data_IF_528374349561
#
_entry.id   IF_528374349561
#
_cell.length_a   1.000
_cell.length_b   1.000
_cell.length_c   1.000
_cell.angle_alpha   90.00
_cell.angle_beta   90.00
_cell.angle_gamma   90.00
#
_symmetry.space_group_name_H-M   'P 1'
#
loop_
_entity.id
_entity.type
_entity.pdbx_description
1 polymer ?
#
# COMPACT_ATOMS: atom_id res chain seq x y z
N UNK A 1 22.93 50.59 29.97
CA UNK A 1 22.55 49.88 28.85
C UNK A 1 23.48 48.75 28.29
N UNK A 2 24.66 48.10 28.68
CA UNK A 2 25.20 47.26 28.26
C UNK A 2 25.30 46.09 28.88
N UNK A 3 24.25 45.77 29.97
CA UNK A 3 24.55 44.35 30.47
C UNK A 3 23.15 43.37 30.16
N UNK A 4 21.87 44.31 29.48
CA UNK A 4 21.22 43.14 29.24
C UNK A 4 21.41 42.78 27.85
N UNK A 5 22.14 44.00 26.99
CA UNK A 5 22.66 43.34 25.63
C UNK A 5 23.40 41.99 25.55
N UNK A 6 24.15 41.79 26.35
CA UNK A 6 24.87 41.14 26.63
C UNK A 6 24.22 40.03 27.04
N UNK A 7 23.24 39.61 28.06
CA UNK A 7 22.23 38.61 28.43
C UNK A 7 21.89 38.22 27.18
N UNK A 8 20.79 39.01 26.47
CA UNK A 8 19.85 38.69 25.51
C UNK A 8 21.12 38.14 23.98
N UNK A 9 21.98 38.54 24.06
CA UNK A 9 22.60 38.20 22.96
C UNK A 9 23.71 36.70 23.42
N UNK A 10 23.74 36.31 24.89
CA UNK A 10 24.20 35.13 25.28
C UNK A 10 23.17 33.55 25.04
N UNK A 11 21.62 34.74 25.31
CA UNK A 11 20.77 33.34 25.51
C UNK A 11 20.07 33.29 23.80
N UNK A 12 20.39 34.33 23.02
CA UNK A 12 20.62 34.06 21.10
C UNK A 12 21.36 33.18 21.13
N UNK A 13 23.10 33.24 21.23
CA UNK A 13 23.96 32.15 20.74
C UNK A 13 23.55 30.97 21.28
N UNK A 14 22.90 30.54 22.75
CA UNK A 14 22.67 29.77 23.35
C UNK A 14 21.30 28.53 22.21
N UNK A 15 20.55 29.36 22.21
CA UNK A 15 19.44 28.72 21.45
C UNK A 15 19.68 28.90 19.65
N UNK A 16 20.88 29.35 19.30
CA UNK A 16 21.71 28.93 18.14
C UNK A 16 22.44 27.64 17.48
N UNK A 17 23.14 27.62 18.99
CA UNK A 17 24.10 26.17 19.03
C UNK A 17 22.79 25.50 19.39
N UNK A 18 21.75 25.10 20.55
CA UNK A 18 21.13 24.43 20.27
C UNK A 18 20.32 24.09 18.87
N UNK A 19 19.47 25.20 18.31
CA UNK A 19 19.21 24.37 16.70
C UNK A 19 20.04 24.32 15.65
N UNK A 20 21.38 24.64 15.79
CA UNK A 20 22.86 23.95 14.84
C UNK A 20 23.05 22.29 15.29
N UNK A 21 22.74 21.75 16.72
CA UNK A 21 23.24 20.46 17.20
C UNK A 21 21.66 19.61 16.64
N UNK A 22 20.49 20.18 16.76
CA UNK A 22 18.99 19.81 16.07
C UNK A 22 19.21 19.47 14.77
N UNK A 23 19.56 20.60 13.93
CA UNK A 23 19.80 20.15 12.09
C UNK A 23 20.74 19.52 12.55
N UNK A 24 22.17 19.24 13.09
CA UNK A 24 22.34 18.25 12.64
C UNK A 24 22.44 16.66 12.96
N UNK A 25 21.13 16.47 14.07
CA UNK A 25 20.65 15.17 14.25
C UNK A 25 19.40 15.01 13.22
N UNK A 26 18.68 15.83 12.79
CA UNK A 26 18.48 15.79 11.65
C UNK A 26 18.91 15.01 10.27
N UNK A 27 20.14 16.33 10.05
CA UNK A 27 20.82 15.56 8.90
C UNK A 27 21.14 14.08 8.96
N UNK A 28 21.68 13.48 10.21
CA UNK A 28 21.81 12.25 10.35
C UNK A 28 20.65 11.42 10.26
N UNK A 29 19.86 11.43 10.47
CA UNK A 29 18.71 10.81 10.24
C UNK A 29 18.29 11.00 8.59
N UNK A 30 18.59 11.86 8.22
CA UNK A 30 18.40 12.13 7.15
C UNK A 30 19.21 11.06 6.09
N UNK A 31 20.80 11.09 6.64
CA UNK A 31 21.38 10.21 5.57
C UNK A 31 20.44 9.05 6.15
N UNK A 32 19.95 8.38 7.49
CA UNK A 32 19.96 6.93 7.14
C UNK A 32 18.37 6.59 6.11
N UNK A 33 17.67 7.69 5.36
CA UNK A 33 17.12 7.58 4.19
C UNK A 33 18.13 7.12 3.22
N UNK A 34 19.07 7.25 3.31
CA UNK A 34 20.22 6.97 1.98
C UNK A 34 20.27 5.05 1.95
N UNK A 35 19.11 4.41 2.16
CA UNK A 35 18.82 3.29 2.43
C UNK A 35 17.72 2.75 1.09
N UNK A 36 17.23 3.97 0.48
CA UNK A 36 16.48 4.42 -0.70
C UNK A 36 16.97 3.13 -1.91
N UNK A 37 18.61 3.68 -2.18
CA UNK A 37 19.30 2.71 -3.30
C UNK A 37 19.26 1.47 -2.90
N UNK A 38 19.09 0.78 -2.08
CA UNK A 38 19.01 -0.87 -1.35
C UNK A 38 17.46 -1.27 -1.75
N UNK A 39 16.67 -0.50 -1.93
CA UNK A 39 15.61 -0.64 -2.28
C UNK A 39 15.22 -1.12 -3.68
N UNK A 40 15.73 0.40 -4.48
CA UNK A 40 16.20 0.07 -5.60
C UNK A 40 16.70 -0.86 -6.39
N UNK A 41 17.50 -1.52 -5.61
CA UNK A 41 18.07 -3.18 -5.21
C UNK A 41 17.40 -4.31 -5.48
N UNK A 42 16.53 -4.25 -4.32
CA UNK A 42 16.18 -5.30 -4.26
C UNK A 42 14.22 -5.49 -5.62
N UNK A 43 14.48 -4.20 -5.53
CA UNK A 43 13.48 -4.39 -6.82
C UNK A 43 14.02 -4.58 -7.98
N UNK A 44 15.22 -4.15 -8.37
CA UNK A 44 15.36 -4.82 -9.59
C UNK A 44 16.06 -6.39 -9.68
N UNK A 45 16.28 -7.38 -8.60
CA UNK A 45 16.41 -8.13 -7.81
C UNK A 45 14.64 -8.61 -8.12
N UNK A 46 14.20 -8.03 -7.72
CA UNK A 46 12.01 -8.55 -8.04
C UNK A 46 11.85 -8.69 -9.32
N UNK A 47 12.44 -7.94 -10.46
CA UNK A 47 11.99 -7.99 -11.78
C UNK A 47 13.09 -9.05 -12.42
N UNK A 48 13.89 -8.93 -11.69
CA UNK A 48 15.01 -10.38 -12.44
C UNK A 48 14.14 -11.73 -12.47
N UNK A 49 13.56 -12.00 -10.59
CA UNK A 49 13.04 -13.00 -10.39
C UNK A 49 11.52 -13.10 -11.03
N UNK A 50 10.97 -11.98 -11.20
CA UNK A 50 9.54 -12.31 -12.12
C UNK A 50 9.62 -12.77 -13.58
N UNK A 51 11.06 -12.07 -14.25
CA UNK A 51 11.08 -12.38 -15.88
C UNK A 51 11.57 -13.93 -15.61
N UNK A 52 12.44 -14.40 -14.75
CA UNK A 52 12.52 -16.11 -14.94
C UNK A 52 11.28 -17.21 -14.25
N UNK A 53 10.40 -16.76 -13.62
CA UNK A 53 8.87 -17.01 -13.90
C UNK A 53 8.17 -16.98 -15.09
N UNK A 54 8.39 -15.78 -15.72
CA UNK A 54 7.30 -15.23 -17.04
C UNK A 54 8.06 -16.61 -17.97
N UNK A 55 9.81 -16.70 -18.15
CA UNK A 55 10.41 -17.57 -19.02
C UNK A 55 9.76 -18.81 -18.68
N UNK A 56 10.00 -19.38 -17.76
CA UNK A 56 9.50 -20.95 -16.72
C UNK A 56 8.41 -21.25 -17.36
N UNK A 57 7.30 -20.40 -17.02
CA UNK A 57 5.88 -20.14 -17.35
C UNK A 57 5.99 -20.61 -19.03
N UNK A 58 6.04 -19.81 -19.72
CA UNK A 58 6.27 -20.00 -21.18
C UNK A 58 6.59 -21.14 -21.22
N UNK A 59 8.00 -21.84 -21.41
CA UNK A 59 8.57 -22.84 -21.41
C UNK A 59 7.76 -24.06 -20.95
N UNK A 60 6.82 -24.04 -19.91
CA UNK A 60 5.58 -24.98 -19.67
C UNK A 60 4.32 -24.83 -20.72
N UNK A 61 3.77 -23.58 -20.83
CA UNK A 61 3.07 -23.45 -21.76
C UNK A 61 3.17 -23.63 -23.38
N UNK A 62 4.73 -23.85 -23.95
CA UNK A 62 4.86 -23.84 -25.28
C UNK A 62 5.31 -25.76 -25.53
N UNK A 63 5.73 -26.12 -24.27
CA UNK A 63 5.86 -27.31 -24.15
C UNK A 63 4.80 -28.53 -25.03
N UNK A 64 3.80 -28.10 -25.04
CA UNK A 64 2.29 -28.42 -25.04
C UNK A 64 2.34 -30.14 -24.76
N UNK A 65 2.85 -30.61 -23.53
CA UNK A 65 3.89 -32.16 -23.51
C UNK A 65 2.20 -32.14 -22.80
N UNK A 66 0.60 -31.24 -22.21
CA UNK A 66 -0.55 -31.87 -21.77
C UNK A 66 -1.25 -32.01 -22.51
N UNK A 67 -0.85 -31.00 -23.79
CA UNK A 67 -2.05 -31.36 -25.11
C UNK A 67 -2.02 -32.88 -25.79
N UNK A 68 -0.24 -33.00 -25.94
CA UNK A 68 -0.33 -34.20 -26.09
C UNK A 68 -0.62 -35.85 -25.33
N UNK A 69 -0.19 -35.54 -23.85
CA UNK A 69 -0.86 -36.55 -23.27
C UNK A 69 -2.05 -36.50 -23.06
N UNK A 70 -3.06 -35.69 -23.32
CA UNK A 70 -4.59 -35.56 -23.42
C UNK A 70 -5.05 -36.58 -25.15
N UNK A 71 -4.37 -35.79 -26.00
CA UNK A 71 -4.28 -36.46 -27.16
C UNK A 71 -3.91 -38.37 -27.62
N UNK A 72 -2.98 -38.64 -26.69
CA UNK A 72 -2.68 -39.79 -26.23
C UNK A 72 -3.37 -40.46 -25.33
N UNK A 73 -3.60 -40.22 -24.31
CA UNK A 73 -4.83 -41.06 -23.50
C UNK A 73 -6.14 -40.98 -24.16
N UNK A 74 -6.38 -40.20 -25.56
CA UNK A 74 -7.98 -40.89 -26.14
C UNK A 74 -7.52 -41.59 -26.77
N UNK A 75 -6.25 -41.48 -28.00
CA UNK A 75 -5.99 -42.81 -28.41
C UNK A 75 -5.51 -44.37 -27.64
N UNK A 76 -5.04 -44.27 -26.46
CA UNK A 76 -5.25 -45.29 -26.06
C UNK A 76 -6.55 -46.05 -25.47
N UNK A 77 -7.15 -45.11 -25.04
CA UNK A 77 -8.80 -45.49 -25.18
C UNK A 77 -9.73 -46.09 -26.03
N UNK A 78 -8.93 -45.52 -27.06
CA UNK A 78 -9.91 -46.05 -28.71
C UNK A 78 -9.46 -47.15 -29.00
N UNK A 79 -7.85 -47.67 -28.66
CA UNK A 79 -7.24 -48.87 -29.37
C UNK A 79 -6.94 -49.93 -28.22
N UNK A 80 -7.58 -50.20 -27.11
CA UNK A 80 -7.38 -51.08 -26.03
C UNK A 80 -8.58 -52.22 -26.64
N UNK A 81 -8.83 -52.23 -28.01
CA UNK A 81 -9.34 -53.76 -28.86
C UNK A 81 -8.28 -54.41 -29.11
N UNK A 82 -6.95 -54.19 -28.91
CA UNK A 82 -6.38 -55.40 -29.56
C UNK A 82 -4.57 -55.42 -28.51
N UNK A 83 -4.56 -56.57 -28.17
CA UNK A 83 -3.13 -56.70 -26.92
C UNK A 83 -2.06 -56.29 -27.77
N UNK A 84 -1.75 -56.68 -28.35
CA UNK A 84 0.01 -55.93 -29.40
C UNK A 84 0.36 -54.41 -29.49
N UNK A 85 -1.61 -53.74 -29.34
CA UNK A 85 -1.23 -52.07 -29.33
C UNK A 85 -0.94 -51.54 -27.76
N UNK A 86 -1.57 -52.83 -26.44
CA UNK A 86 -1.62 -52.38 -25.36
C UNK A 86 -0.21 -52.30 -25.28
N UNK A 87 0.90 -53.19 -25.68
CA UNK A 87 2.09 -53.41 -24.92
C UNK A 87 2.86 -51.86 -25.63
N UNK A 88 2.75 -51.83 -26.78
CA UNK A 88 3.56 -50.62 -27.56
C UNK A 88 2.99 -49.26 -26.89
N UNK A 89 1.76 -49.23 -26.15
CA UNK A 89 1.58 -47.94 -26.20
C UNK A 89 1.93 -48.04 -24.40
N UNK A 90 2.42 -49.02 -23.60
CA UNK A 90 2.57 -48.75 -22.24
C UNK A 90 3.95 -48.14 -22.22
N UNK A 91 4.72 -49.17 -23.29
CA UNK A 91 6.35 -48.62 -23.84
C UNK A 91 6.41 -47.09 -23.86
N UNK A 92 5.33 -46.21 -24.66
CA UNK A 92 4.83 -44.81 -24.82
C UNK A 92 4.90 -44.23 -23.70
N UNK A 93 3.59 -44.75 -22.84
CA UNK A 93 3.44 -43.96 -21.58
C UNK A 93 4.44 -44.18 -20.80
N UNK A 94 5.62 -44.80 -20.42
CA UNK A 94 6.61 -44.85 -19.79
C UNK A 94 7.39 -43.42 -20.09
N UNK A 95 7.93 -43.74 -21.73
CA UNK A 95 8.19 -42.54 -22.25
C UNK A 95 8.24 -41.16 -21.93
N UNK A 96 6.94 -40.96 -21.95
CA UNK A 96 6.17 -40.12 -21.25
C UNK A 96 5.91 -39.59 -19.49
N UNK A 97 5.44 -40.14 -18.98
CA UNK A 97 6.07 -40.49 -17.55
C UNK A 97 7.76 -39.55 -17.58
N UNK A 98 8.69 -40.19 -18.28
CA UNK A 98 9.38 -40.09 -18.25
C UNK A 98 9.77 -38.03 -18.30
N UNK A 99 9.22 -37.88 -19.27
CA UNK A 99 9.04 -36.58 -20.08
C UNK A 99 8.23 -35.82 -18.75
N UNK A 100 7.25 -36.26 -18.06
CA UNK A 100 6.60 -35.46 -16.83
C UNK A 100 7.79 -34.95 -16.00
N UNK A 101 8.74 -35.72 -15.74
CA UNK A 101 9.86 -35.79 -14.78
C UNK A 101 10.56 -34.23 -15.23
N UNK A 102 10.74 -33.50 -16.28
CA UNK A 102 11.15 -32.18 -16.49
C UNK A 102 10.24 -31.47 -16.32
N UNK A 103 8.95 -31.32 -16.27
CA UNK A 103 7.93 -30.66 -15.82
C UNK A 103 7.64 -30.38 -14.13
N UNK A 104 7.87 -31.83 -13.93
CA UNK A 104 8.22 -31.75 -12.16
C UNK A 104 9.86 -30.78 -12.01
N UNK A 105 10.79 -30.98 -12.72
CA UNK A 105 11.51 -29.97 -12.44
C UNK A 105 11.60 -28.62 -12.69
N UNK A 106 10.61 -28.27 -13.49
CA UNK A 106 10.76 -26.82 -13.95
C UNK A 106 9.49 -26.28 -12.77
N UNK A 107 8.52 -27.09 -12.03
CA UNK A 107 7.49 -26.54 -11.03
C UNK A 107 8.56 -26.35 -9.71
N UNK A 108 9.29 -27.63 -9.85
CA UNK A 108 10.19 -27.34 -8.68
C UNK A 108 10.74 -26.20 -8.44
N UNK A 109 11.77 -25.67 -9.52
CA UNK A 109 12.48 -24.56 -9.85
C UNK A 109 11.51 -23.33 -9.96
N UNK A 110 10.55 -23.40 -10.55
CA UNK A 110 9.21 -22.41 -10.47
C UNK A 110 8.95 -21.95 -8.87
N UNK A 111 8.36 -23.27 -8.20
CA UNK A 111 8.25 -22.97 -6.27
C UNK A 111 9.93 -21.89 -5.74
N UNK A 112 10.75 -22.94 -6.38
CA UNK A 112 12.43 -22.30 -5.44
C UNK A 112 12.05 -20.54 -5.80
N UNK A 113 12.16 -19.94 -7.15
CA UNK A 113 12.19 -18.84 -7.63
C UNK A 113 10.66 -18.39 -6.65
N UNK A 114 9.66 -18.69 -6.24
CA UNK A 114 8.79 -17.88 -5.72
C UNK A 114 8.80 -17.98 -4.55
N UNK A 115 9.28 -18.76 -3.40
CA UNK A 115 10.10 -18.69 -2.64
C UNK A 115 11.06 -17.61 -2.14
N UNK A 116 12.16 -17.40 -3.13
CA UNK A 116 12.79 -16.08 -2.98
C UNK A 116 12.08 -15.22 -3.12
N UNK A 117 11.51 -14.69 -4.15
CA UNK A 117 10.28 -13.37 -4.39
C UNK A 117 9.57 -13.10 -2.87
N UNK A 118 9.26 -14.51 -2.73
CA UNK A 118 8.55 -13.81 -1.23
C UNK A 118 9.24 -13.42 0.05
N UNK A 119 10.80 -13.88 0.23
CA UNK A 119 11.84 -13.22 0.76
C UNK A 119 12.26 -11.53 0.57
N UNK A 120 12.04 -11.40 -0.81
CA UNK A 120 12.11 -10.35 -1.15
C UNK A 120 11.18 -9.21 -0.69
N UNK A 121 10.20 -9.81 -1.34
CA UNK A 121 9.14 -8.83 -1.00
C UNK A 121 9.15 -8.73 0.78
N UNK A 122 9.38 -9.70 1.56
CA UNK A 122 9.39 -9.53 3.05
C UNK A 122 10.34 -8.36 3.62
N UNK A 123 11.42 -8.17 3.02
CA UNK A 123 12.56 -7.53 3.27
C UNK A 123 12.03 -5.84 2.65
N UNK A 124 11.71 -6.05 1.53
CA UNK A 124 11.25 -4.67 0.97
C UNK A 124 9.92 -3.88 1.97
N UNK A 125 8.96 -4.86 2.34
CA UNK A 125 8.27 -4.75 3.62
C UNK A 125 8.41 -4.33 5.09
N UNK A 126 9.79 -5.17 5.16
CA UNK A 126 10.55 -4.26 6.48
C UNK A 126 10.92 -2.97 6.22
N UNK A 127 11.72 -2.45 5.04
CA UNK A 127 12.26 -1.42 4.75
C UNK A 127 11.19 -0.19 4.63
N UNK A 128 10.22 -0.70 3.77
CA UNK A 128 9.66 0.41 3.51
C UNK A 128 8.62 1.14 5.30
N UNK A 129 8.93 -0.14 5.84
CA UNK A 129 8.17 0.23 7.67
C UNK A 129 9.04 1.01 8.19
N UNK A 130 10.55 0.80 8.14
CA UNK A 130 11.72 1.62 8.63
C UNK A 130 11.42 2.95 8.24
N UNK A 131 11.47 2.94 6.64
CA UNK A 131 11.57 4.43 5.93
C UNK A 131 10.23 5.32 6.50
N UNK A 132 9.22 4.43 6.92
CA UNK A 132 7.97 5.27 7.68
C UNK A 132 7.89 5.74 8.87
N UNK A 133 8.66 4.71 9.28
CA UNK A 133 8.71 5.10 11.38
C UNK A 133 10.14 6.42 11.13
N UNK A 134 10.94 6.51 10.16
CA UNK A 134 11.98 7.18 10.15
C UNK A 134 11.40 8.76 9.80
N UNK A 135 10.43 8.64 8.37
CA UNK A 135 10.15 9.84 7.92
C UNK A 135 8.69 10.49 9.22
N UNK A 136 8.53 9.86 9.92
CA UNK A 136 7.30 10.04 10.80
C UNK A 136 8.10 11.08 11.70
N UNK A 137 9.14 10.34 12.47
CA UNK A 137 10.35 10.58 13.21
C UNK A 137 10.45 12.04 12.45
N UNK A 138 11.39 12.07 11.57
CA UNK A 138 11.67 13.10 10.69
C UNK A 138 10.85 14.64 10.84
N UNK A 139 9.44 14.10 10.56
CA UNK A 139 8.71 15.52 10.69
C UNK A 139 7.86 15.85 12.18
N UNK A 140 7.89 14.80 12.98
CA UNK A 140 8.08 15.27 14.80
C UNK A 140 9.03 16.47 14.85
N UNK A 141 10.32 16.15 14.53
CA UNK A 141 11.28 16.70 14.89
C UNK A 141 11.44 18.04 14.35
N UNK A 142 11.08 18.31 12.75
CA UNK A 142 10.90 19.36 11.59
C UNK A 142 9.65 20.37 13.12
N UNK A 143 8.86 19.48 13.23
CA UNK A 143 7.44 19.86 14.05
C UNK A 143 7.69 20.90 15.18
N UNK A 144 8.36 20.40 16.21
CA UNK A 144 9.13 20.68 17.08
C UNK A 144 10.42 21.91 17.10
N UNK A 145 11.21 21.81 15.62
CA UNK A 145 12.16 22.61 15.16
C UNK A 145 11.24 24.23 15.08
N UNK A 146 9.81 23.60 13.95
CA UNK A 146 9.24 24.89 13.76
C UNK A 146 8.54 25.80 14.86
N UNK A 147 8.18 24.91 15.88
CA UNK A 147 8.10 25.32 17.00
C UNK A 147 8.84 26.05 17.94
N UNK A 148 10.29 25.79 18.06
CA UNK A 148 10.81 26.62 18.71
C UNK A 148 11.28 27.92 17.87
N UNK A 149 11.32 27.75 16.93
CA UNK A 149 11.68 28.96 15.59
C UNK A 149 10.18 30.19 16.15
N UNK A 150 9.09 29.52 16.10
CA UNK A 150 7.63 30.48 16.24
C UNK A 150 7.98 30.64 17.58
N UNK A 151 8.51 30.63 18.32
CA UNK A 151 8.52 31.03 19.92
C UNK A 151 9.73 31.99 19.76
N UNK A 152 10.95 31.60 18.83
CA UNK A 152 11.97 32.50 19.09
C UNK A 152 11.48 34.32 18.55
N UNK A 153 11.08 33.98 17.41
CA UNK A 153 9.99 34.89 16.40
C UNK A 153 9.44 35.71 17.65
N UNK A 154 8.51 35.09 18.39
CA UNK A 154 7.13 35.69 19.33
C UNK A 154 8.07 36.68 20.55
N UNK A 155 9.46 35.30 20.69
CA UNK A 155 10.62 36.48 21.51
C UNK A 155 11.04 37.84 21.65
N UNK A 156 11.41 37.89 20.36
CA UNK A 156 11.91 39.16 19.62
C UNK A 156 10.70 40.42 19.78
N UNK A 157 11.33 41.55 20.82
CA UNK A 157 10.80 42.66 20.69
C UNK A 157 10.28 43.33 19.41
N UNK A 158 8.83 43.40 19.71
CA UNK A 158 8.29 43.98 17.90
C UNK A 158 8.79 45.53 18.34
N UNK A 159 9.13 45.69 17.03
CA UNK A 159 9.51 47.49 16.47
C UNK A 159 8.37 48.12 16.28
N UNK A 160 7.92 49.55 16.87
CA UNK A 160 6.56 49.98 16.51
C UNK A 160 6.31 50.35 15.12
N UNK A 161 5.25 49.62 14.33
CA UNK A 161 5.45 50.11 12.83
C UNK A 161 4.20 51.21 13.25
N UNK A 162 4.75 51.87 12.62
CA UNK A 162 3.85 53.15 12.00
C UNK A 162 2.73 53.14 11.17
N UNK A 163 1.43 53.27 11.91
CA UNK A 163 0.56 53.33 10.74
C UNK A 163 0.25 54.02 9.93
N UNK A 164 0.02 53.49 8.19
CA UNK A 164 -0.63 54.66 7.77
C UNK A 164 -1.66 53.87 6.40
N UNK A 165 -2.51 54.51 6.81
CA UNK A 165 -3.92 54.01 6.21
C UNK A 165 -4.12 54.10 4.39
N UNK A 166 -4.49 53.08 3.54
CA UNK A 166 -4.77 54.03 2.18
C UNK A 166 -5.61 52.68 1.81
N UNK A 167 -7.22 53.44 2.06
CA UNK A 167 -8.72 52.65 1.22
C UNK A 167 -8.54 52.69 -0.38
N UNK A 168 -9.06 51.61 -1.32
CA UNK A 168 -9.55 51.75 -1.65
C UNK A 168 -10.14 49.99 -2.31
N UNK A 169 -11.45 50.29 -2.41
CA UNK A 169 -12.35 49.56 -3.42
C UNK A 169 -12.32 47.72 -3.81
N UNK A 170 -13.17 46.56 -3.20
CA UNK A 170 -14.26 46.14 -3.56
C UNK A 170 -14.38 46.09 -5.70
N UNK A 171 -14.25 44.56 -5.72
CA UNK A 171 -14.73 44.23 -6.71
C UNK A 171 -15.24 42.65 -6.47
N UNK A 172 -16.59 42.36 -6.19
CA UNK A 172 -17.40 41.31 -6.27
C UNK A 172 -17.13 40.63 -8.06
N UNK A 173 -17.00 39.06 -8.22
CA UNK A 173 -17.92 38.16 -8.08
C UNK A 173 -17.09 36.96 -8.76
N UNK A 174 -16.91 35.52 -7.86
CA UNK A 174 -17.31 34.50 -8.61
C UNK A 174 -17.57 33.41 -8.00
N UNK A 175 -18.24 32.94 -7.48
CA UNK A 175 -18.76 31.50 -6.50
C UNK A 175 -18.07 30.32 -6.93
N UNK A 176 -17.34 29.47 -6.77
CA UNK A 176 -17.27 28.52 -6.88
C UNK A 176 -17.79 27.62 -5.67
N UNK A 177 -18.54 26.35 -5.47
CA UNK A 177 -19.70 26.14 -4.11
C UNK A 177 -18.17 25.34 -3.42
N UNK A 178 -17.70 25.20 -2.56
CA UNK A 178 -16.24 24.00 -2.04
C UNK A 178 -17.78 23.75 -1.44
N UNK A 179 -17.60 21.81 -1.12
CA UNK A 179 -18.41 20.92 -1.07
C UNK A 179 -18.32 21.55 1.15
N UNK A 180 -19.06 21.12 1.50
CA UNK A 180 -19.41 21.34 2.73
C UNK A 180 -19.11 20.33 3.95
N UNK A 181 -17.81 21.15 4.38
CA UNK A 181 -17.10 20.88 5.55
C UNK A 181 -17.96 19.69 6.92
N UNK A 182 -17.68 18.85 6.57
CA UNK A 182 -19.06 17.93 7.78
C UNK A 182 -18.04 17.93 8.81
N UNK A 183 -18.35 18.73 10.51
CA UNK A 183 -18.27 18.24 11.46
C UNK A 183 -17.59 17.32 12.59
N UNK A 184 -16.93 17.32 12.75
CA UNK A 184 -16.14 15.97 14.00
C UNK A 184 -17.04 15.55 14.31
N UNK A 185 -17.45 14.29 13.56
CA UNK A 185 -18.40 13.17 14.82
C UNK A 185 -17.48 12.90 15.86
N UNK A 186 -18.63 13.06 17.21
CA UNK A 186 -17.68 13.08 18.51
C UNK A 186 -17.76 11.31 18.66
N UNK A 187 -17.36 10.95 19.58
CA UNK A 187 -16.42 9.53 19.50
C UNK A 187 -17.77 8.68 20.31
N UNK A 188 -18.55 8.82 20.60
CA UNK A 188 -19.53 8.45 21.42
C UNK A 188 -20.69 7.17 20.50
N UNK A 189 -20.21 7.18 19.20
CA UNK A 189 -20.84 6.19 18.31
C UNK A 189 -19.81 5.22 17.13
N UNK A 190 -18.79 4.72 17.24
CA UNK A 190 -17.87 4.56 16.66
C UNK A 190 -18.12 3.16 16.08
N UNK A 191 -18.64 2.16 16.73
CA UNK A 191 -19.48 0.85 16.06
C UNK A 191 -20.12 1.19 15.30
N UNK A 192 -20.98 2.09 15.60
CA UNK A 192 -22.48 2.05 15.01
C UNK A 192 -22.34 3.40 13.55
N UNK A 193 -20.93 4.05 13.44
CA UNK A 193 -20.37 4.59 12.45
C UNK A 193 -19.73 3.54 11.26
N UNK A 194 -18.95 2.94 11.67
CA UNK A 194 -17.98 1.92 11.31
C UNK A 194 -19.14 0.60 10.72
N UNK A 195 -20.62 0.39 11.37
CA UNK A 195 -21.55 -0.61 11.05
C UNK A 195 -21.79 0.17 9.10
N UNK A 196 -22.54 1.46 9.52
CA UNK A 196 -22.70 2.45 8.30
C UNK A 196 -22.03 2.55 7.38
N UNK A 197 -20.59 3.06 7.37
CA UNK A 197 -19.71 2.22 6.13
C UNK A 197 -19.65 1.18 5.56
N UNK A 198 -19.57 0.49 5.87
CA UNK A 198 -19.85 -0.92 5.69
C UNK A 198 -20.87 -1.88 5.09
N UNK A 199 -21.86 -1.24 5.59
CA UNK A 199 -23.14 -1.33 4.86
C UNK A 199 -23.30 -0.47 3.54
N UNK A 200 -22.40 0.55 3.23
CA UNK A 200 -22.75 1.53 2.14
C UNK A 200 -21.86 0.85 1.36
N UNK A 201 -20.36 0.07 1.91
CA UNK A 201 -19.46 -0.87 0.72
C UNK A 201 -20.40 -1.97 0.19
N UNK A 202 -21.25 -2.68 1.11
CA UNK A 202 -22.06 -3.66 0.89
C UNK A 202 -22.98 -3.73 -0.30
N UNK A 203 -23.57 -2.55 -0.23
CA UNK A 203 -24.63 -1.81 -1.29
C UNK A 203 -24.17 -1.63 -2.28
N UNK A 204 -22.76 -1.49 -2.46
CA UNK A 204 -22.00 -1.29 -3.36
C UNK A 204 -21.64 -2.23 -3.99
N UNK A 205 -21.17 -3.55 -3.15
CA UNK A 205 -20.94 -5.17 -3.51
C UNK A 205 -22.21 -5.20 -4.94
N UNK A 206 -21.75 -5.17 -6.20
CA UNK A 206 -23.15 -5.74 -7.32
C UNK A 206 -22.19 -5.88 -8.82
N UNK A 207 -22.67 -7.02 -9.50
CA UNK A 207 -22.32 -6.86 -10.83
C UNK A 207 -22.35 -5.93 -11.67
N UNK A 208 -22.99 -4.71 -11.23
CA UNK A 208 -23.25 -3.68 -12.32
C UNK A 208 -22.57 -2.64 -11.88
N UNK A 209 -21.62 -2.49 -10.40
CA UNK A 209 -20.86 -1.58 -10.35
C UNK A 209 -19.21 -1.87 -10.81
N UNK A 210 -18.58 -0.79 -11.29
CA UNK A 210 -17.33 -0.60 -11.73
C UNK A 210 -16.55 -0.81 -10.76
N UNK A 211 -15.36 -1.58 -11.09
CA UNK A 211 -14.72 -1.83 -10.30
C UNK A 211 -13.45 -0.44 -9.59
N UNK A 212 -13.48 0.32 -10.60
CA UNK A 212 -12.50 2.17 -10.46
C UNK A 212 -13.80 2.42 -9.32
N UNK A 213 -14.79 2.24 -9.71
CA UNK A 213 -16.03 3.00 -8.49
C UNK A 213 -16.39 2.54 -7.37
N UNK A 214 -15.99 0.95 -7.04
CA UNK A 214 -15.77 0.15 -5.95
C UNK A 214 -14.58 0.40 -5.63
N UNK A 215 -13.51 0.90 -6.00
CA UNK A 215 -11.71 1.47 -5.39
C UNK A 215 -11.99 2.74 -5.01
N UNK A 216 -12.64 3.24 -5.64
CA UNK A 216 -12.67 4.57 -4.96
C UNK A 216 -13.27 4.77 -3.81
N UNK A 217 -14.70 3.94 -3.45
CA UNK A 217 -15.89 4.03 -1.98
C UNK A 217 -14.59 2.96 -1.30
N UNK A 218 -13.90 2.09 -1.46
CA UNK A 218 -12.85 1.82 -0.64
C UNK A 218 -11.96 2.80 0.38
N UNK A 219 -11.35 3.66 -0.97
CA UNK A 219 -10.32 4.42 -0.17
C UNK A 219 -11.61 5.60 0.45
N UNK A 220 -12.18 5.80 0.60
CA UNK A 220 -13.23 7.25 0.72
C UNK A 220 -13.23 6.33 2.54
N UNK A 221 -13.81 5.29 2.26
CA UNK A 221 -14.49 4.28 3.50
C UNK A 221 -12.46 4.14 4.70
N UNK A 222 -11.92 3.90 3.98
CA UNK A 222 -10.60 3.92 4.93
C UNK A 222 -10.00 5.39 5.15
N UNK A 223 -10.61 6.72 4.40
CA UNK A 223 -9.90 7.64 5.18
C UNK A 223 -11.08 8.22 6.35
N UNK A 224 -12.12 8.13 5.63
CA UNK A 224 -13.05 8.07 6.74
C UNK A 224 -12.49 7.60 8.37
N UNK A 225 -12.51 5.93 8.13
CA UNK A 225 -12.18 5.18 8.87
C UNK A 225 -10.89 5.72 9.94
N UNK A 226 -9.67 6.08 8.82
CA UNK A 226 -9.15 6.91 9.67
C UNK A 226 -8.56 7.83 10.17
N UNK A 227 -9.42 8.81 9.84
CA UNK A 227 -9.74 9.87 10.90
C UNK A 227 -10.52 9.39 12.27
N UNK A 228 -10.98 8.94 12.29
CA UNK A 228 -11.96 7.99 13.47
C UNK A 228 -10.97 7.12 14.36
N UNK A 229 -9.67 6.22 13.90
CA UNK A 229 -9.45 5.22 14.67
C UNK A 229 -8.08 6.20 15.19
N UNK A 230 -7.92 6.43 15.98
CA UNK A 230 -6.52 6.62 16.93
C UNK A 230 -5.22 5.39 16.58
N UNK A 231 -4.62 5.33 15.93
CA UNK A 231 -3.48 4.00 14.85
C UNK A 231 -3.89 3.19 13.60
N UNK A 232 -2.73 2.94 13.40
CA UNK A 232 -2.89 2.36 12.11
C UNK A 232 -3.05 0.97 12.65
N UNK A 233 -4.16 0.77 11.89
CA UNK A 233 -4.71 -0.96 12.09
C UNK A 233 -4.29 -1.82 10.69
N UNK A 234 -4.18 -2.94 11.00
CA UNK A 234 -3.50 -3.67 9.32
C UNK A 234 -5.17 -3.73 8.35
N UNK A 235 -6.35 -4.20 9.12
CA UNK A 235 -7.73 -3.88 8.25
C UNK A 235 -7.47 -2.44 7.41
N UNK A 236 -7.36 -1.25 7.70
CA UNK A 236 -7.09 -0.02 7.05
C UNK A 236 -5.85 -0.15 5.57
N UNK A 237 -5.03 -0.91 5.90
CA UNK A 237 -4.24 -1.51 4.81
C UNK A 237 -4.65 -2.13 3.89
N UNK A 238 -5.06 -3.13 4.36
CA UNK A 238 -6.03 -4.36 3.36
C UNK A 238 -7.20 -3.23 2.59
N UNK A 239 -7.59 -2.45 2.92
CA UNK A 239 -8.62 -1.58 2.50
C UNK A 239 -8.16 -0.53 1.19
N UNK A 240 -6.90 -0.12 1.67
CA UNK A 240 -5.90 0.40 0.85
C UNK A 240 -5.62 -0.37 -0.63
N UNK A 241 -5.09 -1.63 0.20
CA UNK A 241 -4.31 -2.42 -1.09
C UNK A 241 -5.87 -3.26 -2.20
N UNK A 242 -7.18 -3.08 -1.54
CA UNK A 242 -8.15 -3.81 -2.23
C UNK A 242 -8.68 -2.81 -3.37
N UNK A 243 -8.48 -1.31 -2.75
CA UNK A 243 -8.72 -0.20 -3.50
C UNK A 243 -8.13 0.29 -5.13
N UNK A 244 -6.78 -0.03 -4.46
CA UNK A 244 -5.28 0.26 -5.67
C UNK A 244 -5.78 -1.30 -6.42
N UNK A 245 -5.49 -2.76 -6.26
CA UNK A 245 -6.25 -3.64 -6.93
C UNK A 245 -7.82 -3.53 -7.53
N UNK A 246 -8.50 -3.05 -7.41
CA UNK A 246 -9.81 -2.36 -8.39
C UNK A 246 -9.34 -1.55 -9.25
N UNK A 247 -8.65 -0.12 -8.90
CA UNK A 247 -8.44 0.74 -9.71
C UNK A 247 -7.48 0.63 -10.58
N UNK A 248 -6.83 -0.58 -10.59
CA UNK A 248 -5.87 -1.28 -11.73
C UNK A 248 -6.65 -2.12 -13.35
N UNK A 249 -7.74 -2.54 -12.68
CA UNK A 249 -8.57 -3.29 -13.92
C UNK A 249 -8.78 -1.63 -14.94
N UNK A 250 -9.77 -1.75 -16.39
CA UNK A 250 -10.19 -0.76 -17.22
C UNK A 250 -11.44 0.07 -16.67
N UNK A 251 -11.16 1.08 -16.74
CA UNK A 251 -11.95 2.07 -16.03
C UNK A 251 -13.74 1.95 -16.34
N UNK A 252 -14.07 0.63 -17.25
CA UNK A 252 -15.36 0.38 -17.63
C UNK A 252 -15.50 -1.31 -17.26
N UNK A 253 -14.41 -2.09 -16.33
CA UNK A 253 -14.85 -3.39 -15.70
C UNK A 253 -15.51 -3.35 -14.91
N UNK A 254 -16.63 -4.21 -14.79
CA UNK A 254 -17.40 -4.47 -13.45
C UNK A 254 -16.61 -5.18 -12.64
N UNK A 255 -17.50 -5.70 -11.65
CA UNK A 255 -16.79 -6.68 -10.61
C UNK A 255 -17.31 -8.00 -11.02
N UNK A 256 -16.16 -8.95 -11.19
CA UNK A 256 -16.91 -10.42 -11.47
C UNK A 256 -17.27 -10.71 -10.20
N UNK A 257 -18.03 -12.30 -10.42
CA UNK A 257 -18.42 -13.16 -9.50
C UNK A 257 -17.72 -13.35 -8.39
N UNK A 258 -16.21 -13.27 -8.68
CA UNK A 258 -15.35 -13.91 -7.68
C UNK A 258 -14.62 -12.50 -6.59
N UNK A 259 -14.73 -11.65 -7.02
CA UNK A 259 -14.51 -9.97 -6.68
C UNK A 259 -15.66 -9.97 -5.89
N UNK A 260 -17.06 -10.08 -6.22
CA UNK A 260 -18.09 -10.06 -5.66
C UNK A 260 -18.13 -11.12 -4.35
N UNK A 261 -18.22 -12.08 -4.42
CA UNK A 261 -17.69 -12.96 -3.15
C UNK A 261 -16.54 -12.60 -2.03
N UNK A 262 -15.48 -11.91 -2.79
CA UNK A 262 -13.96 -11.40 -2.62
C UNK A 262 -14.69 -10.61 -0.99
N UNK A 263 -15.11 -9.24 -2.13
CA UNK A 263 -15.49 -8.30 -1.11
C UNK A 263 -16.16 -8.56 -0.58
N UNK A 264 -17.47 -9.45 -0.33
CA UNK A 264 -18.35 -9.51 0.61
C UNK A 264 -17.78 -10.70 1.61
N UNK A 265 -16.88 -10.84 1.76
CA UNK A 265 -16.03 -12.13 2.69
C UNK A 265 -15.23 -10.91 3.34
N UNK A 266 -14.48 -9.96 2.68
CA UNK A 266 -13.66 -9.22 3.45
C UNK A 266 -13.95 -8.34 4.03
N UNK A 267 -15.07 -7.18 3.74
CA UNK A 267 -15.91 -5.86 4.05
C UNK A 267 -16.56 -7.05 5.64
N UNK A 268 -17.14 -7.83 5.62
CA UNK A 268 -17.57 -8.71 6.72
C UNK A 268 -16.28 -8.96 8.22
N UNK A 269 -15.54 -9.28 7.48
CA UNK A 269 -14.27 -9.73 8.13
C UNK A 269 -13.26 -8.13 8.89
N UNK A 270 -13.94 -7.05 8.40
CA UNK A 270 -13.10 -6.02 8.35
C UNK A 270 -14.07 -5.17 9.39
N UNK A 271 -15.02 -5.39 9.09
CA UNK A 271 -16.11 -4.95 9.78
C UNK A 271 -16.07 -5.38 11.84
N UNK A 272 -16.18 -6.58 11.79
CA UNK A 272 -16.11 -7.54 13.07
C UNK A 272 -14.57 -6.75 13.83
N UNK A 273 -13.42 -6.90 12.57
CA UNK A 273 -12.06 -6.63 13.32
C UNK A 273 -11.61 -4.80 13.75
N UNK A 274 -12.56 -4.00 13.09
CA UNK A 274 -12.59 -2.68 13.38
C UNK A 274 -13.10 -2.41 14.48
N UNK A 275 -14.86 -2.96 14.62
CA UNK A 275 -15.75 -3.22 16.28
C UNK A 275 -14.30 -3.35 16.99
N UNK A 276 -13.96 -4.63 16.93
CA UNK A 276 -12.72 -5.14 18.24
C UNK A 276 -11.81 -4.31 18.45
N UNK A 277 -10.96 -3.42 17.40
CA UNK A 277 -9.93 -2.29 17.49
C UNK A 277 -10.72 -1.58 17.99
N UNK A 278 -11.75 -0.53 17.93
CA UNK A 278 -12.61 0.25 18.16
C UNK A 278 -13.06 0.10 19.73
N UNK A 279 -13.45 -1.14 20.24
CA UNK A 279 -13.71 -1.48 21.89
C UNK A 279 -12.62 -1.43 22.46
N UNK A 280 -11.68 -1.70 22.24
CA UNK A 280 -9.83 -2.00 22.82
C UNK A 280 -9.32 -1.12 22.58
N UNK A 281 -9.68 0.72 22.02
CA UNK A 281 -9.17 2.15 22.12
C UNK A 281 -10.00 2.88 22.81
#
# INVERSE_FOLDING_TARGET
MGSEDNAVIGEILEKVDTLAEELASIRKDLGALGSIPGIAKKVDGLASSANEISKTMQGIHESKEYEVIIKKIDDILIGMSEPEVIMKKLDDLQGYVAGLSGIEEKVEDLSRAFQETQEIVGIIVRQLDDIERKYNLSIDKISELADTVARIAEGAPSAPAKATERKTSRNDEEAIPLPEKKAPVAKASLPSTIDALMDRLLNLVNPQTEATRMGEALEEVRDELTSMLQGHTPVLFQFGKKARELKSYPPTATLNENDIASLNKDIKSWTSKLKESAKSS
#
